data_IF_557967628724
#
_entry.id   IF_557967628724
#
_cell.length_a   1.000
_cell.length_b   1.000
_cell.length_c   1.000
_cell.angle_alpha   90.00
_cell.angle_beta   90.00
_cell.angle_gamma   90.00
#
_symmetry.space_group_name_H-M   'P 1'
#
loop_
_entity.id
_entity.type
_entity.pdbx_description
1 polymer ?
#
# COMPACT_ATOMS: atom_id res chain seq x y z
N UNK A 1 -8.73 62.25 9.88
CA UNK A 1 -7.23 61.09 10.41
C UNK A 1 -8.29 59.62 10.25
N UNK A 2 -8.50 58.89 9.58
CA UNK A 2 -9.29 57.70 9.20
C UNK A 2 -8.38 56.55 9.45
N UNK A 3 -8.35 55.97 10.69
CA UNK A 3 -7.63 55.24 10.23
C UNK A 3 -8.44 53.41 9.51
N UNK A 4 -7.44 53.23 8.66
CA UNK A 4 -7.70 52.21 8.16
C UNK A 4 -7.68 50.44 8.83
N UNK A 5 -8.54 49.66 9.20
CA UNK A 5 -8.88 48.61 9.66
C UNK A 5 -8.28 47.35 8.93
N UNK A 6 -6.65 47.20 8.74
CA UNK A 6 -6.54 46.08 7.96
C UNK A 6 -6.65 44.59 8.08
N UNK A 7 -8.34 44.19 7.77
CA UNK A 7 -8.70 42.60 8.35
C UNK A 7 -8.21 41.50 7.81
N UNK A 8 -7.12 41.05 8.72
CA UNK A 8 -6.49 39.97 8.61
C UNK A 8 -7.46 38.81 7.81
N UNK A 9 -7.49 38.57 6.54
CA UNK A 9 -7.99 37.50 6.60
C UNK A 9 -7.40 35.91 6.61
N UNK A 10 -7.30 35.17 8.02
CA UNK A 10 -6.96 33.91 7.63
C UNK A 10 -7.36 32.72 7.27
N UNK A 11 -6.96 32.35 5.91
CA UNK A 11 -7.37 31.46 5.28
C UNK A 11 -7.35 30.13 5.54
N UNK A 12 -8.52 29.49 6.65
CA UNK A 12 -8.74 27.86 7.28
C UNK A 12 -8.72 26.95 6.12
N UNK A 13 -7.02 26.83 5.71
CA UNK A 13 -7.11 25.56 4.51
C UNK A 13 -7.74 24.71 5.13
N UNK A 14 -8.62 23.57 5.18
CA UNK A 14 -9.29 22.59 5.17
C UNK A 14 -8.11 21.79 5.46
N UNK A 15 -7.74 20.94 6.46
CA UNK A 15 -6.42 20.01 6.26
C UNK A 15 -7.50 18.74 5.65
N UNK A 16 -6.79 18.65 4.86
CA UNK A 16 -7.37 17.61 3.88
C UNK A 16 -7.30 15.95 4.17
N UNK A 17 -8.24 15.36 5.32
CA UNK A 17 -8.07 14.03 5.94
C UNK A 17 -7.74 13.46 5.05
N UNK A 18 -6.36 12.70 5.00
CA UNK A 18 -5.45 12.44 4.09
C UNK A 18 -5.62 10.37 4.21
N UNK A 19 -6.79 10.47 3.34
CA UNK A 19 -7.05 9.13 3.10
C UNK A 19 -6.60 7.82 2.25
N UNK A 20 -5.80 7.17 2.50
CA UNK A 20 -4.96 5.98 1.42
C UNK A 20 -6.55 5.50 0.80
N UNK A 21 -5.97 4.41 -0.51
CA UNK A 21 -7.20 3.98 -0.95
C UNK A 21 -7.41 2.66 -0.17
N UNK A 22 -8.62 2.00 -0.49
CA UNK A 22 -8.84 0.99 0.60
C UNK A 22 -8.15 -0.35 0.71
N UNK A 23 -7.38 -0.85 -0.52
CA UNK A 23 -5.98 -1.42 -0.51
C UNK A 23 -5.40 -1.08 0.30
N UNK A 24 -5.07 -0.05 0.58
CA UNK A 24 -3.71 0.55 1.48
C UNK A 24 -3.96 1.13 3.21
N UNK A 25 -5.40 0.94 3.45
CA UNK A 25 -5.63 0.96 4.63
C UNK A 25 -5.70 -0.22 5.61
N UNK A 26 -5.12 -0.13 6.74
CA UNK A 26 -5.13 -1.41 8.05
C UNK A 26 -5.82 -0.91 8.91
N UNK A 27 -6.99 -1.82 9.57
CA UNK A 27 -7.67 -1.81 10.08
C UNK A 27 -7.13 -2.06 11.81
N UNK A 28 -7.01 -1.02 12.41
CA UNK A 28 -6.33 -0.84 14.12
C UNK A 28 -7.38 -0.82 14.79
N UNK A 29 -6.73 -2.28 15.66
CA UNK A 29 -7.56 -2.26 17.08
C UNK A 29 -7.46 -1.48 18.10
N UNK A 30 -8.52 -1.19 18.65
CA UNK A 30 -9.15 0.29 19.97
C UNK A 30 -7.61 0.23 20.93
N UNK A 31 -7.66 -1.07 21.26
CA UNK A 31 -6.39 -1.75 22.19
C UNK A 31 -4.91 -1.39 21.54
N UNK A 32 -4.68 -0.87 20.41
CA UNK A 32 -3.74 -0.64 20.24
C UNK A 32 -3.14 1.03 20.33
N UNK A 33 -4.34 1.53 20.73
CA UNK A 33 -4.11 3.34 20.92
C UNK A 33 -3.97 3.57 22.45
N UNK A 34 -2.53 4.03 22.52
CA UNK A 34 -2.10 4.45 23.85
C UNK A 34 -2.43 5.48 24.68
N UNK A 35 -2.32 5.94 25.93
CA UNK A 35 -2.73 6.79 26.41
C UNK A 35 -2.39 8.39 25.76
N UNK A 36 -1.29 7.96 25.31
CA UNK A 36 -1.37 9.53 24.23
C UNK A 36 -1.83 9.93 22.87
N UNK A 37 -2.69 9.08 22.62
CA UNK A 37 -3.47 8.72 21.54
C UNK A 37 -2.74 8.58 20.28
N UNK A 38 -1.36 7.52 20.47
CA UNK A 38 -0.49 7.65 19.14
C UNK A 38 -0.96 5.83 19.42
N UNK A 39 -0.84 5.60 18.07
CA UNK A 39 -1.28 3.87 17.48
C UNK A 39 0.22 3.26 17.38
N UNK A 40 0.41 1.78 18.26
CA UNK A 40 1.47 1.12 17.97
C UNK A 40 0.79 -0.19 17.16
N UNK A 41 1.30 -0.35 16.31
CA UNK A 41 0.79 -1.32 15.34
C UNK A 41 1.61 -1.65 14.26
N UNK A 42 2.12 -3.49 14.07
CA UNK A 42 2.70 -4.05 13.12
C UNK A 42 4.12 -3.34 12.98
N UNK A 43 4.53 -3.02 14.28
CA UNK A 43 6.32 -1.96 14.34
C UNK A 43 6.07 -0.69 13.74
N UNK A 44 5.13 -0.59 13.55
CA UNK A 44 4.77 1.12 13.30
C UNK A 44 4.05 1.87 13.96
N UNK A 45 4.55 3.35 14.89
CA UNK A 45 3.79 4.00 15.79
C UNK A 45 2.85 5.08 14.83
N UNK A 46 2.21 4.86 14.85
CA UNK A 46 1.28 6.29 13.78
C UNK A 46 1.03 7.58 14.69
N UNK A 47 1.24 8.41 14.75
CA UNK A 47 0.45 9.78 15.66
C UNK A 47 -0.42 9.99 15.06
N UNK A 48 -1.75 10.37 16.24
CA UNK A 48 -2.85 10.79 16.30
C UNK A 48 -3.59 11.51 14.57
N UNK A 49 -2.78 12.12 14.12
CA UNK A 49 -2.67 12.49 12.89
C UNK A 49 -2.63 11.29 11.28
N UNK A 50 -2.22 10.59 12.02
CA UNK A 50 -1.85 9.60 10.65
C UNK A 50 -3.00 8.05 11.03
N UNK A 51 -3.87 7.99 11.27
CA UNK A 51 -5.05 7.38 11.34
C UNK A 51 -6.38 7.93 11.49
N UNK A 52 -7.43 7.68 10.87
CA UNK A 52 -8.91 7.90 11.29
C UNK A 52 -9.66 7.03 11.59
N UNK A 53 -10.76 7.44 11.73
CA UNK A 53 -12.02 6.99 12.11
C UNK A 53 -13.09 7.12 10.77
N UNK A 54 -13.42 6.03 10.75
CA UNK A 54 -14.67 5.51 9.87
C UNK A 54 -15.73 4.19 9.93
N UNK A 55 -16.99 4.69 9.83
CA UNK A 55 -17.97 3.78 10.47
C UNK A 55 -17.67 3.45 11.77
N UNK A 56 -17.16 3.84 12.83
CA UNK A 56 -16.85 3.05 14.15
C UNK A 56 -15.36 2.56 14.41
N UNK A 57 -14.72 2.82 13.04
CA UNK A 57 -13.24 1.71 13.17
C UNK A 57 -12.60 2.51 12.69
N UNK A 58 -11.18 2.53 13.37
CA UNK A 58 -10.17 2.51 13.10
C UNK A 58 -9.48 2.48 11.87
N UNK A 59 -8.55 3.34 11.60
CA UNK A 59 -7.85 2.98 9.88
C UNK A 59 -6.50 3.95 10.10
N UNK A 60 -5.51 3.30 9.52
CA UNK A 60 -4.24 3.92 8.86
C UNK A 60 -3.74 3.50 8.00
N UNK A 61 -2.82 4.16 7.23
CA UNK A 61 -2.20 4.07 5.98
C UNK A 61 -0.62 4.05 6.16
N UNK A 62 -0.22 2.44 6.56
CA UNK A 62 1.27 2.07 6.64
C UNK A 62 2.13 2.34 5.73
N UNK A 63 1.58 2.58 4.49
CA UNK A 63 2.29 3.07 3.38
C UNK A 63 2.67 4.44 3.32
N UNK A 64 2.35 5.55 4.05
CA UNK A 64 2.63 6.41 3.90
C UNK A 64 4.01 6.56 5.00
N UNK A 65 3.77 5.93 6.63
CA UNK A 65 5.12 6.01 7.47
C UNK A 65 6.21 4.56 7.13
N UNK A 66 5.76 3.92 6.25
CA UNK A 66 6.83 3.04 6.03
C UNK A 66 6.64 2.31 4.58
N UNK A 67 8.03 2.04 4.16
CA UNK A 67 7.68 1.20 2.64
C UNK A 67 6.85 -0.33 3.00
N UNK A 68 5.91 -0.42 2.17
CA UNK A 68 4.66 -1.27 2.24
C UNK A 68 4.77 -2.03 0.96
N UNK A 69 4.23 -3.44 1.14
CA UNK A 69 3.59 -3.99 0.17
C UNK A 69 2.51 -4.99 0.53
N UNK A 70 1.46 -4.86 -0.43
CA UNK A 70 0.55 -6.28 -0.10
C UNK A 70 0.73 -7.66 -0.72
N UNK A 71 0.47 -8.12 0.52
CA UNK A 71 0.08 -9.82 0.37
C UNK A 71 -1.22 -10.27 0.11
N UNK A 72 -1.39 -11.26 -1.06
CA UNK A 72 -2.48 -11.61 -1.80
C UNK A 72 -3.19 -12.36 -0.74
N UNK A 73 -3.30 -12.98 -0.55
CA UNK A 73 -3.87 -13.85 0.91
C UNK A 73 -3.74 -13.18 2.49
N UNK A 74 -4.31 -13.83 3.31
CA UNK A 74 -4.31 -13.34 4.75
C UNK A 74 -2.73 -14.19 5.40
N UNK A 75 -2.08 -13.43 6.54
CA UNK A 75 -1.15 -13.90 6.71
C UNK A 75 -0.52 -15.76 6.83
N UNK A 76 -1.56 -16.00 7.64
CA UNK A 76 -1.75 -17.80 7.69
C UNK A 76 -2.27 -18.34 6.25
N UNK A 77 -2.00 -17.45 5.63
CA UNK A 77 -2.54 -18.74 3.78
C UNK A 77 -1.33 -18.06 2.61
N UNK A 78 -1.32 -18.65 1.93
CA UNK A 78 -0.53 -18.75 0.93
C UNK A 78 -1.53 -18.57 -0.81
N UNK A 79 -0.93 -18.64 -2.03
CA UNK A 79 -1.77 -19.03 -2.92
C UNK A 79 -1.28 -20.18 -3.50
N UNK A 80 -2.62 -20.58 -3.87
CA UNK A 80 -2.31 -22.14 -4.72
C UNK A 80 -3.21 -22.24 -6.32
N UNK A 81 -2.81 -23.13 -6.69
CA UNK A 81 -3.40 -23.85 -7.91
C UNK A 81 -4.88 -23.73 -7.77
N UNK A 82 -5.84 -22.24 -7.77
CA UNK A 82 -6.61 -22.21 -8.77
C UNK A 82 -5.94 -21.76 -10.06
N UNK A 83 -6.97 -21.95 -11.09
CA UNK A 83 -6.14 -21.31 -12.57
C UNK A 83 -5.76 -20.08 -12.06
N UNK A 84 -5.12 -19.38 -12.75
CA UNK A 84 -4.62 -17.92 -13.15
C UNK A 84 -6.04 -17.07 -13.01
N UNK A 85 -7.22 -17.76 -13.64
CA UNK A 85 -8.20 -16.91 -13.69
C UNK A 85 -9.11 -17.04 -12.43
N UNK A 86 -9.04 -17.97 -11.44
CA UNK A 86 -9.55 -17.80 -9.95
C UNK A 86 -8.29 -18.15 -8.86
N UNK A 87 -7.80 -17.58 -8.34
CA UNK A 87 -6.73 -17.70 -7.22
C UNK A 87 -7.55 -17.96 -6.14
N UNK A 88 -6.79 -18.82 -5.22
CA UNK A 88 -7.68 -19.22 -3.98
C UNK A 88 -6.40 -19.34 -2.87
N UNK A 89 -6.80 -18.78 -1.85
CA UNK A 89 -5.51 -18.83 -0.43
C UNK A 89 -6.11 -20.17 0.41
N UNK A 90 -5.05 -20.81 0.61
CA UNK A 90 -4.90 -21.91 1.45
C UNK A 90 -3.90 -22.00 2.72
N UNK A 91 -4.51 -22.58 3.71
CA UNK A 91 -3.22 -22.55 4.69
C UNK A 91 -1.87 -22.43 4.54
N UNK A 92 -1.08 -21.85 5.38
CA UNK A 92 0.53 -22.28 4.77
C UNK A 92 1.44 -21.74 6.27
N UNK A 93 2.45 -22.50 6.28
CA UNK A 93 3.36 -21.75 7.63
C UNK A 93 4.58 -21.19 7.13
N UNK A 94 4.31 -21.05 5.40
CA UNK A 94 5.72 -20.97 4.82
C UNK A 94 5.25 -18.86 5.22
N UNK A 95 6.58 -18.15 5.68
CA UNK A 95 6.35 -16.89 5.30
C UNK A 95 6.79 -15.95 4.19
N UNK A 96 6.03 -15.22 3.78
CA UNK A 96 6.76 -14.47 2.57
C UNK A 96 7.93 -14.37 2.10
N UNK A 97 8.44 -14.91 1.20
CA UNK A 97 9.65 -14.40 0.51
C UNK A 97 9.43 -13.35 -0.29
N UNK A 98 10.53 -12.29 0.11
CA UNK A 98 10.12 -11.34 -1.26
C UNK A 98 11.65 -11.36 -1.44
N UNK A 99 12.43 -11.25 -2.58
CA UNK A 99 13.48 -10.40 -3.14
C UNK A 99 13.25 -8.60 -3.64
N UNK A 100 13.66 -7.97 -2.86
CA UNK A 100 14.06 -6.82 -3.22
C UNK A 100 15.03 -6.57 -4.04
N UNK A 101 14.55 -5.41 -5.24
CA UNK A 101 15.75 -5.34 -6.11
C UNK A 101 15.69 -4.07 -6.08
N UNK A 102 17.17 -3.50 -5.88
CA UNK A 102 17.55 -2.51 -5.44
C UNK A 102 18.97 -1.89 -7.14
N UNK A 103 18.23 -1.21 -7.32
CA UNK A 103 18.84 -0.57 -9.07
C UNK A 103 20.75 -0.12 -8.36
N UNK A 104 20.81 0.69 -7.37
CA UNK A 104 21.48 1.25 -6.68
C UNK A 104 23.20 0.23 -6.67
N UNK A 105 22.68 -0.75 -5.64
CA UNK A 105 23.09 -1.65 -5.23
C UNK A 105 23.54 -3.25 -5.51
N UNK A 106 22.45 -3.61 -6.73
CA UNK A 106 22.14 -4.70 -7.25
C UNK A 106 21.72 -5.51 -6.14
N UNK A 107 21.69 -5.49 -4.62
CA UNK A 107 21.15 -6.13 -3.82
C UNK A 107 20.14 -6.72 -3.39
N UNK A 108 19.88 -7.78 -2.42
CA UNK A 108 18.66 -7.74 -2.26
C UNK A 108 18.43 -7.36 -0.65
N UNK A 109 17.42 -7.03 -0.30
CA UNK A 109 16.80 -6.21 1.29
C UNK A 109 15.69 -7.49 1.65
N UNK A 110 15.84 -7.16 2.75
CA UNK A 110 14.96 -7.97 3.60
C UNK A 110 14.01 -7.71 3.59
N UNK A 111 12.76 -8.90 3.49
CA UNK A 111 11.11 -8.75 4.23
C UNK A 111 10.64 -7.90 5.30
N UNK A 112 12.11 -7.87 5.90
CA UNK A 112 11.75 -7.27 7.66
C UNK A 112 11.34 -5.28 7.18
N UNK A 113 12.14 -4.83 5.92
CA UNK A 113 11.96 -3.84 6.20
C UNK A 113 10.29 -3.01 5.68
N UNK A 114 9.53 -4.28 5.16
CA UNK A 114 8.41 -3.17 4.66
C UNK A 114 7.30 -3.85 5.80
N UNK A 115 6.13 -2.96 5.65
CA UNK A 115 5.23 -3.58 6.50
C UNK A 115 4.05 -3.97 4.95
N UNK A 116 3.60 -5.41 5.84
CA UNK A 116 3.08 -6.26 4.96
C UNK A 116 1.05 -5.81 5.39
N UNK A 117 1.05 -5.49 4.21
CA UNK A 117 -0.45 -5.06 3.95
C UNK A 117 -1.48 -6.24 4.00
N UNK A 118 -2.30 -7.15 4.50
CA UNK A 118 -2.53 -8.73 4.16
C UNK A 118 -4.17 -8.05 3.71
N UNK A 119 -4.57 -8.13 2.79
CA UNK A 119 -5.79 -8.25 2.21
C UNK A 119 -5.96 -9.18 0.84
N UNK A 120 -7.23 -9.06 0.41
CA UNK A 120 -7.73 -9.63 -0.92
C UNK A 120 -6.62 -9.30 -1.84
N UNK A 121 -6.86 -10.73 -3.36
CA UNK A 121 -6.25 -10.47 -4.50
C UNK A 121 -5.90 -9.27 -5.38
N UNK A 122 -7.30 -8.40 -5.27
CA UNK A 122 -7.24 -7.30 -5.81
C UNK A 122 -8.43 -6.69 -5.43
N UNK A 123 -8.56 -5.35 -5.52
CA UNK A 123 -9.54 -4.23 -5.00
C UNK A 123 -11.15 -5.14 -5.27
N UNK A 124 -12.04 -4.49 -5.18
CA UNK A 124 -13.17 -4.87 -5.90
C UNK A 124 -13.40 -4.31 -6.97
N UNK A 125 -14.06 -4.95 -8.33
CA UNK A 125 -14.18 -4.54 -9.48
C UNK A 125 -12.69 -4.37 -10.32
N UNK A 126 -11.72 -5.18 -9.83
CA UNK A 126 -10.53 -5.00 -10.43
C UNK A 126 -10.81 -6.65 -10.92
N UNK A 127 -9.54 -6.80 -11.85
CA UNK A 127 -9.31 -7.95 -13.04
C UNK A 127 -7.85 -7.68 -12.49
N UNK A 128 -7.21 -8.93 -12.59
CA UNK A 128 -5.64 -9.01 -12.43
C UNK A 128 -5.11 -10.00 -13.84
N UNK A 129 -3.86 -10.22 -13.81
CA UNK A 129 -2.85 -10.29 -14.61
C UNK A 129 -1.60 -11.18 -13.83
N UNK A 130 -0.78 -11.54 -14.49
CA UNK A 130 0.02 -12.24 -13.88
C UNK A 130 1.18 -12.33 -15.00
N UNK A 131 2.38 -10.94 -14.73
CA UNK A 131 3.49 -10.54 -15.38
C UNK A 131 4.40 -11.99 -15.68
N UNK A 132 5.55 -11.89 -16.25
CA UNK A 132 6.45 -12.97 -16.37
C UNK A 132 7.59 -12.70 -15.61
N UNK A 133 8.00 -11.73 -15.36
CA UNK A 133 8.71 -10.85 -14.43
C UNK A 133 8.19 -9.92 -13.89
N UNK A 134 8.94 -9.74 -12.08
CA UNK A 134 8.50 -8.48 -11.65
C UNK A 134 9.40 -8.54 -10.45
N UNK A 135 10.12 -7.29 -10.32
CA UNK A 135 11.03 -6.56 -9.40
C UNK A 135 10.35 -6.02 -8.33
N UNK A 136 10.65 -5.92 -6.99
CA UNK A 136 10.28 -4.97 -5.60
C UNK A 136 11.17 -4.12 -5.47
N UNK A 137 11.03 -2.91 -5.81
CA UNK A 137 11.99 -2.05 -4.95
C UNK A 137 11.38 -1.72 -3.29
N UNK A 138 12.77 -0.84 -2.64
CA UNK A 138 12.70 -0.18 -1.70
C UNK A 138 11.82 0.24 -1.14
N UNK A 139 11.09 0.79 -2.45
CA UNK A 139 10.03 2.01 -2.03
C UNK A 139 8.79 1.26 -1.90
N UNK A 140 8.70 -0.16 -2.00
CA UNK A 140 7.56 -0.92 -2.48
C UNK A 140 6.78 -0.94 -4.06
N UNK A 141 7.32 -0.09 -4.40
CA UNK A 141 6.59 -0.08 -5.79
C UNK A 141 7.37 -1.48 -6.73
N UNK A 142 6.36 -1.96 -7.97
CA UNK A 142 6.50 -2.91 -8.47
C UNK A 142 7.08 -2.41 -9.92
N UNK A 143 8.28 -2.87 -10.50
CA UNK A 143 8.00 -2.98 -11.91
C UNK A 143 8.26 -4.27 -12.98
N UNK A 144 7.52 -4.28 -13.92
CA UNK A 144 7.87 -5.91 -15.18
C UNK A 144 8.09 -5.47 -15.96
N UNK A 145 8.68 -6.69 -16.66
CA UNK A 145 9.48 -6.23 -18.07
C UNK A 145 8.88 -5.47 -19.27
N UNK A 146 8.22 -4.43 -18.48
CA UNK A 146 8.45 -3.55 -19.89
C UNK A 146 8.28 -2.24 -19.27
N UNK A 147 9.13 -2.30 -17.80
CA UNK A 147 9.78 -1.22 -17.11
C UNK A 147 8.04 -0.33 -16.94
N UNK A 148 7.38 -0.85 -16.33
CA UNK A 148 6.05 -0.49 -15.97
C UNK A 148 6.02 -0.51 -14.67
N UNK A 149 6.06 0.77 -14.19
CA UNK A 149 5.86 0.77 -12.33
C UNK A 149 4.41 0.54 -11.94
N UNK A 150 3.95 0.08 -11.13
CA UNK A 150 3.50 -0.21 -10.12
C UNK A 150 3.19 -0.24 -8.54
N UNK A 151 2.04 1.08 -8.04
CA UNK A 151 2.23 1.07 -6.84
C UNK A 151 1.67 0.25 -6.00
N UNK A 152 1.63 0.44 -4.60
CA UNK A 152 1.58 -0.91 -3.57
C UNK A 152 -0.42 -1.21 -3.95
N UNK A 153 -0.83 0.05 -4.57
CA UNK A 153 -2.28 -0.50 -4.74
C UNK A 153 -2.39 -1.19 -5.64
N UNK A 154 -1.59 -1.68 -6.69
CA UNK A 154 -1.79 -1.88 -8.30
C UNK A 154 -1.49 -3.92 -8.03
N UNK A 155 -1.16 -4.03 -6.97
CA UNK A 155 -0.59 -4.96 -7.44
C UNK A 155 -0.30 -5.89 -5.88
N UNK A 156 -0.51 -7.36 -5.89
CA UNK A 156 -0.68 -8.01 -4.31
C UNK A 156 0.78 -8.66 -4.65
N UNK A 157 1.37 -9.50 -3.53
CA UNK A 157 2.34 -10.45 -3.80
C UNK A 157 1.86 -11.58 -2.44
N UNK A 158 2.74 -12.91 -3.33
CA UNK A 158 1.88 -14.54 -2.26
C UNK A 158 3.12 -15.24 -2.86
N UNK A 159 3.53 -16.29 -1.77
CA UNK A 159 4.24 -17.30 -2.33
C UNK A 159 3.34 -18.23 -2.98
N UNK A 160 3.87 -18.85 -4.20
CA UNK A 160 3.06 -20.01 -5.21
C UNK A 160 4.77 -20.61 -5.47
N UNK A 161 4.14 -22.30 -5.34
CA UNK A 161 4.84 -23.50 -4.91
C UNK A 161 6.40 -22.83 -4.61
N UNK A 162 6.47 -22.28 -3.68
CA UNK A 162 7.79 -22.08 -3.15
C UNK A 162 8.76 -21.03 -4.05
N UNK A 163 8.26 -20.28 -4.76
CA UNK A 163 8.63 -18.92 -5.58
C UNK A 163 7.51 -17.36 -5.14
N UNK A 164 8.27 -16.59 -5.43
CA UNK A 164 6.85 -15.55 -5.15
C UNK A 164 6.37 -14.97 -6.87
N UNK A 165 5.35 -14.53 -6.24
CA UNK A 165 4.51 -14.11 -7.60
C UNK A 165 3.57 -13.16 -7.21
N UNK A 166 3.79 -12.51 -7.88
CA UNK A 166 3.31 -10.59 -8.41
C UNK A 166 2.02 -10.88 -9.05
N UNK A 167 0.67 -10.56 -8.59
CA UNK A 167 -0.41 -10.19 -9.38
C UNK A 167 -0.61 -8.70 -9.55
N UNK A 168 -0.96 -8.25 -10.53
CA UNK A 168 -1.48 -6.52 -10.91
C UNK A 168 -2.45 -6.78 -11.26
N UNK A 169 -2.89 -5.45 -10.05
CA UNK A 169 -4.97 -5.15 -10.14
C UNK A 169 -4.75 -4.06 -11.28
N UNK A 170 -5.56 -4.09 -11.79
CA UNK A 170 -6.59 -2.98 -12.77
C UNK A 170 -8.11 -3.26 -13.46
N UNK A 171 -8.73 -2.05 -13.57
CA UNK A 171 -10.05 -2.39 -14.22
C UNK A 171 -10.25 -2.64 -15.37
N UNK A 172 -11.03 -3.50 -15.83
CA UNK A 172 -11.35 -4.15 -17.16
C UNK A 172 -11.47 -2.75 -18.68
N UNK A 173 -12.00 -2.09 -17.93
CA UNK A 173 -12.21 -0.98 -19.36
C UNK A 173 -10.95 -0.36 -19.21
N UNK A 174 -9.83 -0.34 -18.73
CA UNK A 174 -8.13 0.22 -19.24
C UNK A 174 -7.72 -0.88 -20.06
N UNK A 175 -8.05 -0.68 -21.21
CA UNK A 175 -7.44 -1.31 -22.06
C UNK A 175 -5.61 -1.07 -21.98
N UNK A 176 -5.04 -1.34 -21.54
CA UNK A 176 -3.31 -1.54 -20.96
C UNK A 176 -2.94 -1.12 -22.04
N UNK A 177 -3.03 0.14 -23.61
CA UNK A 177 -2.23 0.54 -24.56
C UNK A 177 -1.12 1.22 -23.67
N UNK A 178 0.13 0.40 -23.34
CA UNK A 178 1.25 1.16 -22.44
C UNK A 178 0.66 2.02 -21.66
N UNK A 179 0.27 1.80 -20.28
CA UNK A 179 0.30 3.27 -19.58
C UNK A 179 1.65 4.27 -19.50
N UNK A 180 1.40 5.58 -19.90
CA UNK A 180 2.26 6.20 -19.31
C UNK A 180 3.13 6.17 -18.24
N UNK A 181 4.17 6.49 -17.97
CA UNK A 181 4.71 6.35 -16.93
C UNK A 181 4.03 7.64 -16.06
N UNK A 182 2.75 7.04 -15.25
CA UNK A 182 2.48 8.18 -14.35
C UNK A 182 3.05 8.36 -13.24
N UNK A 183 3.81 9.73 -13.72
CA UNK A 183 4.58 10.33 -12.44
C UNK A 183 3.66 10.01 -11.37
N UNK A 184 4.32 9.95 -10.02
CA UNK A 184 3.68 9.69 -8.83
C UNK A 184 3.06 11.25 -8.03
N UNK A 185 2.04 11.89 -8.67
CA UNK A 185 1.37 12.71 -8.00
C UNK A 185 0.56 11.66 -7.24
N UNK A 186 0.81 10.79 -6.41
CA UNK A 186 0.24 10.65 -4.85
C UNK A 186 0.13 11.62 -5.01
N UNK A 187 -0.90 12.64 -4.61
CA UNK A 187 -1.39 13.64 -3.77
C UNK A 187 -0.77 13.34 -2.35
N UNK A 188 0.27 13.30 -1.84
CA UNK A 188 0.26 13.32 -0.88
C UNK A 188 0.50 14.24 0.20
N UNK A 189 -0.75 14.38 0.73
CA UNK A 189 -1.06 15.22 1.73
C UNK A 189 0.23 15.44 3.02
N UNK A 190 1.42 15.78 2.34
CA UNK A 190 2.93 16.72 2.76
C UNK A 190 1.68 18.07 3.31
N UNK A 191 1.33 18.07 4.35
CA UNK A 191 0.90 19.19 5.01
C UNK A 191 2.91 19.80 5.46
N UNK A 192 3.82 20.19 5.02
CA UNK A 192 4.62 20.88 5.37
C UNK A 192 5.01 20.74 6.73
N UNK A 193 6.69 20.12 6.88
CA UNK A 193 7.56 21.26 7.79
C UNK A 193 8.15 22.19 6.95
#
# INVERSE_FOLDING_TARGET
MKTLALSLIILVVPFANCRCPEALRVKIPVESIQANHSVFFGNITFAPDQYFEENGEIWACPCLAKACIRKCCPAEKELVRGSIESPSCQPSTESLQVNVYDPETSSSTAIGDFFIIYNSICPEGHVYFKPNYVHILKNGSVFDDAEIHYNPEMYCVDNFNGSMLALICGKPDVVYEKLPSYSTEISFCFSKY
#
